data_IF_866395568777
#
_entry.id   IF_866395568777
#
_cell.length_a   1.000
_cell.length_b   1.000
_cell.length_c   1.000
_cell.angle_alpha   90.00
_cell.angle_beta   90.00
_cell.angle_gamma   90.00
#
_symmetry.space_group_name_H-M   'P 1'
#
loop_
_entity.id
_entity.type
_entity.pdbx_description
1 polymer ?
#
# COMPACT_ATOMS: atom_id res chain seq x y z
N UNK A 1 -1.53 10.01 -31.25
CA UNK A 1 -1.01 10.71 -30.56
C UNK A 1 -1.66 12.04 -30.47
N UNK A 2 -2.19 12.87 -29.60
CA UNK A 2 -2.85 13.94 -29.93
C UNK A 2 -1.51 14.73 -28.91
N UNK A 3 -0.74 15.99 -29.62
CA UNK A 3 0.22 16.17 -28.83
C UNK A 3 -0.49 17.35 -27.76
N UNK A 4 0.56 17.33 -26.78
CA UNK A 4 0.03 17.93 -25.35
C UNK A 4 0.41 19.15 -25.55
N UNK A 5 1.25 19.75 -26.27
CA UNK A 5 1.96 21.34 -26.25
C UNK A 5 1.20 22.16 -27.09
N UNK A 6 0.07 21.92 -27.34
CA UNK A 6 -0.51 22.77 -27.80
C UNK A 6 -2.12 23.38 -26.74
N UNK A 7 -1.96 22.39 -25.53
CA UNK A 7 -2.63 23.05 -24.72
C UNK A 7 -2.38 24.08 -23.67
N UNK A 8 -0.73 23.98 -23.56
CA UNK A 8 -0.39 25.32 -22.62
C UNK A 8 -0.64 26.65 -23.29
N UNK A 9 -0.60 26.37 -24.57
CA UNK A 9 -0.33 27.59 -25.50
C UNK A 9 -2.05 28.60 -25.68
N UNK A 10 -2.77 27.23 -25.78
CA UNK A 10 -4.19 27.97 -25.83
C UNK A 10 -4.80 28.35 -24.64
N UNK A 11 -4.69 28.19 -23.25
CA UNK A 11 -4.83 28.19 -22.14
C UNK A 11 -4.07 29.32 -22.15
N UNK A 12 -3.09 29.68 -22.39
CA UNK A 12 -2.18 30.82 -22.11
C UNK A 12 -2.96 31.82 -23.14
N UNK A 13 -3.51 32.09 -24.33
CA UNK A 13 -4.25 32.96 -24.82
C UNK A 13 -5.69 33.21 -24.71
N UNK A 14 -6.59 32.14 -23.63
CA UNK A 14 -7.72 32.26 -23.30
C UNK A 14 -7.39 32.83 -21.73
N UNK A 15 -6.54 32.88 -21.15
CA UNK A 15 -6.58 33.55 -19.97
C UNK A 15 -5.58 34.53 -19.70
N UNK A 16 -5.03 34.76 -21.01
CA UNK A 16 -3.90 36.42 -21.07
C UNK A 16 -3.25 36.42 -20.53
N UNK A 17 -1.90 34.95 -20.18
CA UNK A 17 -1.31 34.95 -19.47
C UNK A 17 0.10 34.14 -19.82
N UNK A 18 1.58 34.09 -19.30
CA UNK A 18 2.02 33.24 -20.14
C UNK A 18 2.32 31.98 -19.47
N UNK A 19 2.65 31.02 -20.71
CA UNK A 19 2.62 29.55 -20.69
C UNK A 19 3.57 28.99 -19.06
N UNK A 20 4.22 30.22 -18.53
CA UNK A 20 5.32 29.66 -17.47
C UNK A 20 3.80 29.90 -16.40
N UNK A 21 3.43 30.72 -16.39
CA UNK A 21 1.78 31.41 -15.21
C UNK A 21 0.84 30.05 -15.34
N UNK A 22 0.61 29.40 -16.47
CA UNK A 22 -0.24 28.33 -17.05
C UNK A 22 0.05 27.31 -15.79
N UNK A 23 1.36 26.88 -16.34
CA UNK A 23 2.30 25.75 -15.73
C UNK A 23 2.35 25.98 -14.26
N UNK A 24 2.74 27.01 -13.74
CA UNK A 24 2.91 27.47 -12.19
C UNK A 24 1.75 27.32 -11.40
N UNK A 25 0.11 28.04 -12.38
CA UNK A 25 -1.30 27.40 -11.43
C UNK A 25 -1.86 26.29 -11.63
N UNK A 26 -0.85 25.39 -12.74
CA UNK A 26 -1.30 23.91 -12.85
C UNK A 26 -0.88 23.03 -11.79
N UNK A 27 0.35 23.62 -11.40
CA UNK A 27 1.32 22.74 -10.31
C UNK A 27 1.70 23.60 -9.12
N UNK A 28 0.80 24.17 -8.47
CA UNK A 28 0.48 24.96 -7.46
C UNK A 28 1.01 25.20 -6.62
N UNK A 29 2.11 26.43 -7.65
CA UNK A 29 3.05 27.36 -7.08
C UNK A 29 2.28 28.26 -5.94
N UNK A 30 2.92 28.65 -5.60
CA UNK A 30 2.62 30.37 -4.32
C UNK A 30 2.82 31.41 -4.91
N UNK A 31 3.44 31.15 -5.61
CA UNK A 31 4.04 32.98 -6.37
C UNK A 31 3.35 33.26 -7.72
N UNK A 32 1.93 32.58 -7.40
CA UNK A 32 0.64 33.34 -8.22
C UNK A 32 -0.42 33.80 -7.58
N UNK A 33 -0.76 35.00 -7.27
CA UNK A 33 -1.98 35.26 -7.09
C UNK A 33 -3.63 34.18 -6.79
N UNK A 34 -3.90 33.78 -5.80
CA UNK A 34 -5.22 33.39 -6.07
C UNK A 34 -6.51 33.29 -6.83
N UNK A 35 -6.63 34.32 -7.72
CA UNK A 35 -7.52 34.72 -8.20
C UNK A 35 -6.86 34.42 -9.82
N UNK A 36 -5.49 34.39 -10.20
CA UNK A 36 -5.17 33.94 -11.81
C UNK A 36 -5.24 32.82 -11.41
N UNK A 37 -4.32 31.82 -10.38
CA UNK A 37 -5.04 30.81 -10.33
C UNK A 37 -6.14 29.41 -10.61
N UNK A 38 -7.21 30.73 -9.59
CA UNK A 38 -8.75 29.85 -10.15
C UNK A 38 -9.06 30.20 -11.17
N UNK A 39 -8.77 31.29 -12.21
CA UNK A 39 -9.18 31.59 -13.61
C UNK A 39 -8.34 30.48 -14.10
N UNK A 40 -7.25 30.51 -14.12
CA UNK A 40 -6.18 29.07 -15.03
C UNK A 40 -6.77 27.68 -14.93
N UNK A 41 -7.50 27.62 -13.35
CA UNK A 41 -7.81 26.50 -13.14
C UNK A 41 -9.43 26.02 -14.00
N UNK A 42 -9.97 26.88 -13.85
CA UNK A 42 -10.95 27.32 -14.39
C UNK A 42 -11.46 27.00 -15.98
N UNK A 43 -10.47 27.88 -16.76
CA UNK A 43 -10.03 27.52 -18.05
C UNK A 43 -10.13 26.26 -18.80
N UNK A 44 -9.13 25.74 -17.65
CA UNK A 44 -8.21 24.81 -18.10
C UNK A 44 -9.41 23.34 -17.89
N UNK A 45 -9.85 23.47 -16.96
CA UNK A 45 -11.39 22.21 -16.39
C UNK A 45 -12.61 22.73 -17.80
N UNK A 46 -12.42 23.61 -18.22
CA UNK A 46 -13.80 24.14 -19.15
C UNK A 46 -13.05 23.76 -20.67
N UNK A 47 -11.50 23.36 -20.99
CA UNK A 47 -11.23 22.93 -22.03
C UNK A 47 -10.49 21.40 -21.95
N UNK A 48 -11.11 20.50 -21.04
CA UNK A 48 -10.76 19.79 -20.67
C UNK A 48 -9.99 18.74 -20.32
N UNK A 49 -8.77 19.95 -19.55
CA UNK A 49 -7.32 19.45 -19.47
C UNK A 49 -7.48 18.35 -18.58
N UNK A 50 -6.53 17.54 -18.25
CA UNK A 50 -6.03 16.51 -17.33
C UNK A 50 -4.84 17.09 -17.30
N UNK A 51 -4.14 17.61 -16.09
CA UNK A 51 -2.59 17.38 -15.93
C UNK A 51 -1.59 16.57 -16.51
N UNK A 52 -0.39 16.43 -17.55
CA UNK A 52 -0.28 15.35 -17.52
C UNK A 52 0.74 14.36 -16.25
N UNK A 53 0.38 13.32 -16.20
CA UNK A 53 1.08 12.78 -14.73
C UNK A 53 2.54 12.84 -14.92
N UNK A 54 3.12 11.87 -16.17
CA UNK A 54 4.34 12.13 -16.45
C UNK A 54 5.33 13.41 -16.27
N UNK A 55 4.83 14.55 -16.78
CA UNK A 55 5.49 15.80 -16.79
C UNK A 55 5.84 16.31 -15.40
N UNK A 56 4.31 15.93 -14.84
CA UNK A 56 4.44 16.18 -13.07
C UNK A 56 5.49 15.10 -12.40
N UNK A 57 5.71 14.10 -12.82
CA UNK A 57 6.64 13.38 -11.90
C UNK A 57 8.33 13.62 -12.48
N UNK A 58 8.53 14.25 -13.86
CA UNK A 58 9.91 14.53 -14.00
C UNK A 58 10.02 15.67 -13.16
N UNK A 59 8.97 16.54 -12.88
CA UNK A 59 9.61 18.05 -12.13
C UNK A 59 9.54 17.45 -10.73
N UNK A 60 8.66 16.81 -10.24
CA UNK A 60 8.35 16.19 -8.61
C UNK A 60 9.40 15.82 -8.19
N UNK A 61 9.93 14.65 -9.51
CA UNK A 61 10.87 13.37 -8.93
C UNK A 61 9.59 12.23 -7.63
N UNK A 62 8.61 12.21 -7.84
CA UNK A 62 7.59 11.67 -7.42
C UNK A 62 6.16 11.24 -8.27
N UNK A 63 6.20 9.90 -8.37
CA UNK A 63 4.84 9.45 -9.42
C UNK A 63 3.37 9.67 -9.03
N UNK A 64 3.65 9.60 -7.46
CA UNK A 64 1.93 9.51 -6.99
C UNK A 64 1.43 8.30 -7.39
N UNK A 65 1.93 7.14 -7.24
CA UNK A 65 2.11 6.15 -7.33
C UNK A 65 2.08 5.06 -6.55
N UNK A 66 1.93 4.63 -5.84
CA UNK A 66 1.93 3.14 -4.44
C UNK A 66 1.76 2.00 -5.47
N UNK A 67 2.63 1.29 -5.03
CA UNK A 67 2.92 -0.71 -5.67
C UNK A 67 1.97 -1.16 -4.41
N UNK A 68 1.30 -2.00 -4.40
CA UNK A 68 0.53 -3.10 -3.54
C UNK A 68 1.40 -4.77 -4.22
N UNK A 69 1.83 -4.92 -3.38
CA UNK A 69 2.37 -6.61 -3.75
C UNK A 69 1.55 -7.59 -2.64
N UNK A 70 0.62 -8.02 -3.28
CA UNK A 70 0.07 -8.81 -2.56
C UNK A 70 -0.30 -10.09 -3.36
N UNK A 71 0.04 -11.22 -2.81
CA UNK A 71 0.55 -12.99 -3.21
C UNK A 71 -0.32 -13.65 -2.32
N UNK A 72 -1.54 -14.16 -2.28
CA UNK A 72 -2.46 -14.96 -1.85
C UNK A 72 -2.16 -16.38 -2.18
N UNK A 73 -1.01 -17.07 -1.60
CA UNK A 73 -0.96 -18.57 -1.88
C UNK A 73 -1.97 -19.74 -1.64
N UNK A 74 -3.19 -18.95 -0.83
CA UNK A 74 -4.30 -19.81 -0.75
C UNK A 74 -5.22 -19.66 -1.68
N UNK A 75 -4.76 -18.71 -2.78
CA UNK A 75 -5.80 -18.47 -4.22
C UNK A 75 -6.97 -17.68 -3.88
N UNK A 76 -7.31 -17.32 -3.03
CA UNK A 76 -8.51 -16.37 -2.07
C UNK A 76 -8.54 -15.29 -3.24
N UNK A 77 -7.20 -14.60 -3.66
CA UNK A 77 -7.16 -13.13 -3.82
C UNK A 77 -7.52 -11.92 -3.24
N UNK A 78 -8.00 -11.51 -4.16
CA UNK A 78 -9.04 -9.74 -3.32
C UNK A 78 -9.83 -10.29 -2.65
N UNK A 79 -10.68 -11.54 -2.27
CA UNK A 79 -11.46 -12.04 -1.94
C UNK A 79 -11.48 -12.47 -0.02
N UNK A 80 -9.98 -12.62 -0.25
CA UNK A 80 -9.71 -12.39 1.52
C UNK A 80 -10.80 -11.75 2.27
N UNK A 81 -11.23 -12.29 3.37
CA UNK A 81 -12.02 -11.26 4.16
C UNK A 81 -10.93 -10.35 4.37
N UNK A 82 -10.26 -10.58 5.90
CA UNK A 82 -9.33 -9.78 6.17
C UNK A 82 -8.50 -8.51 5.47
N UNK A 83 -7.74 -9.40 4.17
CA UNK A 83 -6.70 -8.11 3.60
C UNK A 83 -8.10 -7.09 2.92
N UNK A 84 -9.31 -8.15 2.26
CA UNK A 84 -10.14 -7.06 1.96
C UNK A 84 -10.63 -5.63 2.36
N UNK A 85 -10.70 -5.80 3.31
CA UNK A 85 -10.89 -4.78 4.47
C UNK A 85 -9.37 -3.77 4.74
N UNK A 86 -8.39 -4.57 4.73
CA UNK A 86 -7.17 -3.93 4.28
C UNK A 86 -7.11 -2.73 3.66
N UNK A 87 -6.90 -3.78 2.29
CA UNK A 87 -6.61 -3.10 0.77
C UNK A 87 -7.55 -2.14 0.37
N UNK A 88 -8.97 -2.13 1.11
CA UNK A 88 -10.13 -1.26 0.34
C UNK A 88 -9.89 0.58 1.30
N UNK A 89 -9.35 -0.01 2.67
CA UNK A 89 -8.87 1.10 3.84
C UNK A 89 -7.67 1.98 3.36
N UNK A 90 -7.02 0.80 2.50
CA UNK A 90 -5.45 1.60 2.10
C UNK A 90 -5.81 2.32 0.93
N UNK A 91 -6.57 1.54 -0.15
CA UNK A 91 -7.09 2.84 -1.46
C UNK A 91 -8.02 3.85 -1.11
N UNK A 92 -9.03 4.33 -0.20
CA UNK A 92 -9.36 5.42 0.12
C UNK A 92 -8.67 6.16 1.11
N UNK A 93 -7.91 5.71 1.44
CA UNK A 93 -6.49 6.90 2.13
C UNK A 93 -5.70 7.49 0.99
N UNK A 94 -5.26 6.62 0.31
CA UNK A 94 -4.08 6.58 -1.21
C UNK A 94 -4.86 7.41 -2.32
N UNK A 95 -6.29 7.56 -2.46
CA UNK A 95 -7.01 8.49 -3.22
C UNK A 95 -7.51 9.56 -2.57
N UNK A 96 -7.85 9.74 -1.31
CA UNK A 96 -7.48 11.10 -0.21
C UNK A 96 -6.35 11.41 -0.74
N UNK A 97 -5.26 10.93 -0.55
CA UNK A 97 -3.72 11.91 -1.00
C UNK A 97 -3.55 12.66 -2.10
N UNK A 98 -4.00 12.09 -3.25
CA UNK A 98 -3.64 11.89 -4.43
C UNK A 98 -2.89 10.94 -4.98
N UNK A 99 -2.20 9.49 -4.34
CA UNK A 99 -2.13 8.33 -5.17
C UNK A 99 -2.67 7.67 -5.75
N UNK A 100 -2.52 7.32 -6.87
CA UNK A 100 -3.10 5.96 -7.36
C UNK A 100 -2.49 4.52 -6.64
N UNK A 101 -2.94 3.33 -7.16
CA UNK A 101 -2.37 2.18 -6.57
C UNK A 101 -2.19 1.64 -7.89
N UNK A 102 -1.13 0.70 -7.60
CA UNK A 102 -0.25 -0.44 -8.76
C UNK A 102 -0.19 -2.02 -8.48
N UNK A 103 -1.13 -2.53 -8.53
CA UNK A 103 -0.65 -3.98 -7.96
C UNK A 103 0.82 -4.61 -8.92
N UNK A 104 1.76 -5.19 -8.00
CA UNK A 104 2.62 -5.78 -8.60
C UNK A 104 2.44 -6.70 -9.05
N UNK A 105 3.32 -7.35 -10.52
CA UNK A 105 3.75 -8.39 -10.74
C UNK A 105 4.40 -8.87 -11.20
N UNK A 106 4.72 -10.46 -11.08
CA UNK A 106 5.97 -11.04 -11.69
C UNK A 106 6.28 -11.00 -12.90
N UNK A 107 5.16 -10.13 -13.98
CA UNK A 107 5.52 -10.35 -15.62
C UNK A 107 5.36 -9.26 -16.26
N UNK A 108 5.46 -8.59 -16.90
CA UNK A 108 5.04 -7.13 -17.91
C UNK A 108 5.17 -7.43 -19.06
N UNK A 109 4.25 -7.54 -20.47
CA UNK A 109 4.18 -7.85 -21.49
C UNK A 109 4.64 -8.95 -22.22
N UNK A 110 4.17 -9.85 -21.57
CA UNK A 110 4.96 -11.19 -21.42
C UNK A 110 6.37 -12.00 -21.38
N UNK A 111 6.86 -10.60 -20.44
CA UNK A 111 8.86 -10.89 -19.47
C UNK A 111 8.59 -10.83 -18.20
N UNK A 112 9.71 -12.21 -17.37
CA UNK A 112 9.33 -12.39 -16.19
C UNK A 112 10.21 -11.17 -15.71
N UNK A 113 9.94 -10.35 -14.86
CA UNK A 113 10.30 -9.71 -13.92
C UNK A 113 10.31 -9.85 -12.54
N UNK A 114 11.29 -9.76 -11.75
CA UNK A 114 10.81 -9.55 -10.17
C UNK A 114 10.24 -8.17 -9.88
N UNK A 115 9.37 -8.78 -8.48
CA UNK A 115 8.61 -7.27 -8.12
C UNK A 115 9.41 -6.06 -7.75
N UNK A 116 10.86 -6.00 -7.58
CA UNK A 116 11.64 -5.57 -7.42
C UNK A 116 12.03 -4.40 -8.79
N UNK A 117 11.65 -5.41 -9.94
CA UNK A 117 11.62 -4.28 -11.39
C UNK A 117 10.73 -4.11 -11.73
N UNK A 118 9.33 -4.15 -11.15
CA UNK A 118 7.84 -3.99 -12.13
C UNK A 118 8.23 -2.97 -10.84
N UNK A 119 8.14 -2.37 -9.56
CA UNK A 119 8.37 -1.06 -8.91
C UNK A 119 9.02 -0.02 -9.74
N UNK A 120 10.24 -0.61 -9.91
CA UNK A 120 11.12 0.40 -10.84
C UNK A 120 10.47 0.96 -11.97
N UNK A 121 9.94 -0.12 -13.14
CA UNK A 121 9.62 -0.20 -14.55
C UNK A 121 8.27 0.94 -14.28
N UNK A 122 7.64 1.00 -13.08
CA UNK A 122 6.03 1.25 -12.88
C UNK A 122 6.95 3.01 -12.29
N UNK A 123 7.56 2.86 -11.80
CA UNK A 123 8.22 4.03 -11.18
C UNK A 123 7.34 4.80 -9.74
N UNK A 124 6.89 3.38 -9.14
CA UNK A 124 6.39 3.82 -7.80
C UNK A 124 7.30 4.60 -6.64
N UNK A 125 6.35 5.05 -5.82
CA UNK A 125 6.98 6.23 -4.60
C UNK A 125 7.01 5.44 -3.40
N UNK A 126 6.53 4.02 -3.16
CA UNK A 126 6.91 3.12 -1.83
C UNK A 126 6.13 1.98 -2.41
N UNK A 127 5.77 0.66 -1.63
CA UNK A 127 5.77 -0.34 -1.56
C UNK A 127 4.63 -0.92 -0.48
N UNK A 128 3.55 -1.24 -0.54
CA UNK A 128 2.56 -2.20 0.49
C UNK A 128 3.16 -3.53 0.17
N UNK A 129 3.49 -4.34 1.28
CA UNK A 129 3.41 -5.69 1.07
C UNK A 129 2.63 -6.29 1.85
N UNK A 130 1.47 -7.42 1.47
CA UNK A 130 0.86 -8.38 2.45
C UNK A 130 0.02 -9.43 1.94
N UNK A 131 0.29 -10.29 2.58
CA UNK A 131 -0.49 -11.61 2.49
C UNK A 131 0.61 -12.11 1.62
N UNK A 132 1.93 -12.41 1.59
CA UNK A 132 2.75 -12.75 0.89
C UNK A 132 4.17 -13.87 1.63
N UNK A 133 4.76 -14.86 0.95
CA UNK A 133 5.86 -15.37 1.77
C UNK A 133 7.02 -14.58 1.76
N UNK A 134 7.24 -14.33 3.06
CA UNK A 134 8.31 -12.82 3.01
C UNK A 134 9.83 -13.35 3.72
N UNK A 135 9.84 -14.45 3.31
CA UNK A 135 11.08 -15.65 3.11
C UNK A 135 11.43 -15.67 2.26
N UNK A 136 10.43 -15.67 0.80
CA UNK A 136 10.92 -15.12 -0.62
C UNK A 136 11.66 -14.30 -1.13
N UNK A 137 13.02 -14.95 -1.97
CA UNK A 137 14.03 -14.12 -2.39
C UNK A 137 13.39 -13.27 -2.91
N UNK A 138 12.07 -13.30 -3.96
CA UNK A 138 11.90 -11.86 -4.90
C UNK A 138 11.37 -10.74 -3.96
N UNK A 139 10.48 -11.30 -2.45
CA UNK A 139 10.40 -10.34 -1.55
C UNK A 139 11.81 -9.60 -0.96
N UNK A 140 12.44 -10.12 -0.30
CA UNK A 140 13.40 -10.14 0.00
C UNK A 140 14.39 -8.58 -0.70
N UNK A 141 14.40 -9.31 -1.84
CA UNK A 141 15.25 -8.29 -3.08
C UNK A 141 14.80 -7.05 -2.74
N UNK A 142 13.07 -6.62 -2.66
CA UNK A 142 12.16 -6.02 -2.69
C UNK A 142 12.57 -5.29 -1.49
N UNK A 143 12.35 -5.66 0.07
CA UNK A 143 12.98 -5.22 1.33
C UNK A 143 14.19 -4.54 1.29
N UNK A 144 14.95 -5.02 0.73
CA UNK A 144 16.45 -4.65 0.76
C UNK A 144 16.45 -3.09 -0.27
N UNK A 145 15.91 -3.14 -0.97
CA UNK A 145 15.86 -1.89 -2.25
C UNK A 145 15.87 -0.33 -1.72
N UNK A 146 16.19 0.31 -2.45
CA UNK A 146 16.00 1.83 -1.93
C UNK A 146 14.84 2.40 -2.23
N UNK A 147 13.98 1.17 -2.11
CA UNK A 147 12.09 1.93 -2.60
C UNK A 147 11.68 1.11 -1.31
N UNK A 148 11.27 2.81 -0.54
CA UNK A 148 10.10 2.62 0.62
C UNK A 148 9.23 1.63 0.78
N UNK A 149 9.65 0.96 1.91
CA UNK A 149 8.26 -0.51 1.83
C UNK A 149 7.95 -0.51 3.36
N UNK A 150 6.67 -1.00 3.39
CA UNK A 150 5.28 -0.88 4.67
C UNK A 150 5.03 -2.55 4.89
N UNK A 151 5.28 -3.31 5.75
CA UNK A 151 4.66 -4.27 5.70
C UNK A 151 3.70 -4.21 6.25
N UNK A 152 2.72 -5.48 5.75
CA UNK A 152 1.14 -5.94 7.10
C UNK A 152 1.36 -7.26 7.49
N UNK A 153 1.70 -6.90 9.25
CA UNK A 153 1.35 -8.54 9.80
C UNK A 153 3.02 -9.06 9.88
N UNK A 154 3.62 -8.58 9.58
CA UNK A 154 5.41 -8.90 9.56
C UNK A 154 6.33 -7.87 9.74
N UNK A 155 7.16 -7.77 10.73
CA UNK A 155 8.03 -6.93 11.13
C UNK A 155 9.29 -7.25 10.53
N UNK A 156 10.26 -6.03 9.57
CA UNK A 156 11.95 -6.45 9.38
C UNK A 156 12.52 -5.48 10.43
N UNK A 157 14.03 -5.19 10.42
CA UNK A 157 14.28 -4.53 11.04
C UNK A 157 14.98 -3.32 10.20
N UNK A 158 14.27 -2.36 10.84
CA UNK A 158 14.89 -1.31 10.11
C UNK A 158 13.36 -0.96 8.91
N UNK A 159 12.72 -1.42 8.75
CA UNK A 159 11.47 -0.90 7.97
C UNK A 159 10.08 -0.88 8.72
N UNK A 160 8.89 -0.14 8.11
CA UNK A 160 8.01 0.09 9.03
C UNK A 160 6.76 -1.26 8.48
N UNK A 161 6.29 -1.73 9.95
CA UNK A 161 5.41 -2.21 9.97
C UNK A 161 4.15 -1.70 10.42
N UNK A 162 3.11 -2.70 9.56
CA UNK A 162 1.15 -2.34 10.42
C UNK A 162 1.06 -3.64 11.00
N UNK A 163 0.91 -3.97 12.21
CA UNK A 163 1.05 -5.32 12.82
C UNK A 163 -0.20 -5.13 13.71
N UNK A 164 -0.98 -6.13 14.00
CA UNK A 164 -2.30 -6.13 14.82
C UNK A 164 -1.44 -6.98 16.38
N UNK A 165 -2.03 -6.24 17.37
CA UNK A 165 -1.23 -7.12 18.91
C UNK A 165 -1.96 -8.35 18.83
N UNK A 166 -1.47 -9.44 18.17
CA UNK A 166 -1.92 -10.74 18.16
C UNK A 166 -1.57 -11.38 19.55
N UNK A 167 -0.27 -11.05 19.96
CA UNK A 167 -0.13 -11.50 21.52
C UNK A 167 -1.10 -11.08 22.70
N UNK A 168 -1.16 -9.92 22.49
CA UNK A 168 -2.53 -9.56 23.89
C UNK A 168 -4.14 -10.02 23.67
N UNK A 169 -4.15 -10.16 21.99
CA UNK A 169 -5.95 -10.52 21.58
C UNK A 169 -5.90 -12.31 21.72
N UNK A 170 -4.74 -12.70 21.62
CA UNK A 170 -4.64 -14.33 22.06
C UNK A 170 -4.98 -14.26 23.88
N UNK A 171 -3.96 -13.64 24.51
CA UNK A 171 -4.38 -13.59 26.05
C UNK A 171 -5.70 -13.11 26.19
N UNK A 172 -6.32 -12.47 25.58
CA UNK A 172 -7.82 -12.25 26.29
C UNK A 172 -8.41 -12.94 25.98
N UNK A 173 -8.56 -13.39 24.65
CA UNK A 173 -9.41 -14.63 24.21
C UNK A 173 -9.25 -16.04 24.78
N UNK A 174 -7.69 -16.40 25.48
CA UNK A 174 -7.25 -17.45 26.47
C UNK A 174 -8.00 -17.58 27.69
N UNK A 175 -7.90 -16.07 28.23
CA UNK A 175 -8.34 -16.02 29.78
C UNK A 175 -9.82 -15.59 29.53
N UNK A 176 -10.68 -15.33 28.64
CA UNK A 176 -11.77 -14.98 28.39
C UNK A 176 -12.78 -16.77 28.49
N UNK A 177 -11.74 -17.37 27.76
CA UNK A 177 -12.32 -18.96 27.84
C UNK A 177 -12.14 -19.72 28.63
N UNK A 178 -11.00 -18.90 29.55
CA UNK A 178 -10.87 -19.65 30.96
C UNK A 178 -11.78 -18.94 32.38
N UNK A 179 -12.13 -18.16 31.89
CA UNK A 179 -12.92 -17.64 32.94
C UNK A 179 -14.75 -17.76 32.44
N UNK A 180 -14.66 -18.55 31.63
CA UNK A 180 -16.06 -19.25 31.36
C UNK A 180 -16.16 -20.78 31.66
N UNK A 181 -15.04 -20.47 32.48
CA UNK A 181 -15.10 -22.66 33.31
C UNK A 181 -14.42 -23.72 32.13
N UNK A 182 -13.99 -23.41 30.78
CA UNK A 182 -13.28 -24.28 29.87
C UNK A 182 -11.53 -24.77 30.45
N UNK A 183 -11.41 -25.49 30.20
CA UNK A 183 -9.70 -26.09 31.08
C UNK A 183 -9.11 -26.49 29.54
N UNK A 184 -9.70 -27.47 29.08
CA UNK A 184 -9.50 -28.11 27.50
C UNK A 184 -9.65 -27.12 26.31
N UNK A 185 -8.59 -26.30 25.64
CA UNK A 185 -8.64 -25.62 24.85
C UNK A 185 -7.58 -25.77 23.53
N UNK A 186 -8.64 -26.20 22.83
CA UNK A 186 -7.74 -26.63 20.99
C UNK A 186 -7.53 -25.48 19.99
N UNK A 187 -6.68 -25.15 19.82
CA UNK A 187 -6.38 -23.87 18.60
C UNK A 187 -6.14 -24.61 17.07
N UNK A 188 -7.14 -23.90 16.46
CA UNK A 188 -6.83 -24.20 15.03
C UNK A 188 -5.99 -23.37 14.33
N UNK A 189 -4.94 -24.03 13.60
CA UNK A 189 -4.45 -22.78 12.97
C UNK A 189 -4.08 -22.88 11.01
N UNK A 190 -3.76 -22.13 10.66
CA UNK A 190 -3.39 -22.22 9.45
C UNK A 190 -1.88 -22.40 9.13
N UNK A 191 -1.16 -21.86 8.29
CA UNK A 191 0.16 -22.07 7.89
C UNK A 191 1.23 -20.93 9.15
N UNK A 192 2.35 -21.56 9.19
CA UNK A 192 3.15 -21.47 10.00
C UNK A 192 3.74 -19.60 9.98
N UNK A 193 3.03 -19.04 9.96
CA UNK A 193 3.10 -17.23 9.93
C UNK A 193 4.23 -16.87 10.90
N UNK A 194 4.42 -15.73 10.98
CA UNK A 194 4.89 -14.95 12.15
C UNK A 194 3.93 -14.50 12.95
N UNK A 195 2.48 -14.17 12.50
CA UNK A 195 1.01 -14.17 13.02
C UNK A 195 0.85 -15.40 14.25
N UNK A 196 0.75 -16.63 13.17
CA UNK A 196 0.33 -17.81 14.13
C UNK A 196 1.67 -17.96 15.30
N UNK A 197 2.81 -17.83 15.06
CA UNK A 197 3.57 -18.10 15.93
C UNK A 197 3.82 -17.24 17.21
N UNK A 198 3.18 -16.32 16.87
CA UNK A 198 2.89 -15.39 18.32
C UNK A 198 1.80 -15.67 18.95
N UNK A 199 0.62 -15.93 18.13
CA UNK A 199 -0.44 -16.46 18.76
C UNK A 199 -0.11 -17.84 19.84
N UNK A 200 0.62 -18.81 18.86
CA UNK A 200 0.93 -20.31 19.70
C UNK A 200 1.62 -19.81 21.06
N UNK A 201 2.57 -19.28 20.76
CA UNK A 201 3.68 -18.81 22.15
C UNK A 201 2.71 -18.20 23.41
N UNK A 202 1.96 -17.24 23.11
CA UNK A 202 0.80 -17.38 24.16
C UNK A 202 -0.27 -18.55 24.58
N UNK A 203 -0.53 -19.30 24.45
CA UNK A 203 -1.10 -19.94 24.20
C UNK A 203 -0.58 -21.20 25.24
N UNK A 204 0.92 -21.69 24.77
CA UNK A 204 1.71 -22.27 25.24
C UNK A 204 2.25 -21.77 26.64
N UNK A 205 2.43 -20.47 26.70
CA UNK A 205 2.64 -19.87 28.06
C UNK A 205 1.40 -20.23 29.42
N UNK A 206 0.51 -20.02 28.74
CA UNK A 206 -1.12 -20.14 29.44
C UNK A 206 -1.01 -21.05 29.96
N UNK A 207 -0.71 -22.35 29.08
CA UNK A 207 -1.08 -24.04 29.63
C UNK A 207 0.56 -23.98 30.39
N UNK A 208 1.81 -23.98 30.23
CA UNK A 208 2.69 -23.80 31.06
C UNK A 208 2.45 -23.45 31.96
N UNK A 209 1.64 -22.16 33.03
CA UNK A 209 1.51 -21.70 33.83
C UNK A 209 0.34 -22.05 34.86
N UNK A 210 -0.14 -23.55 34.31
CA UNK A 210 -1.12 -24.42 35.00
C UNK A 210 -2.39 -24.13 34.85
N UNK A 211 -2.88 -23.12 33.88
CA UNK A 211 -4.23 -22.38 33.35
C UNK A 211 -5.02 -23.80 33.05
N UNK A 212 -4.47 -24.73 32.20
CA UNK A 212 -5.45 -25.09 31.12
C UNK A 212 -4.62 -26.18 30.47
N UNK A 213 -5.29 -27.41 29.80
CA UNK A 213 -4.59 -28.15 28.88
C UNK A 213 -4.98 -28.08 27.36
N UNK A 214 -3.96 -27.84 26.62
CA UNK A 214 -3.99 -27.10 25.30
C UNK A 214 -3.80 -28.49 23.75
N UNK A 215 -4.82 -28.23 23.04
CA UNK A 215 -4.36 -29.15 21.91
C UNK A 215 -4.25 -27.91 20.93
N UNK A 216 -2.69 -28.38 20.25
CA UNK A 216 -2.91 -27.96 18.99
C UNK A 216 -3.11 -28.43 17.40
N UNK A 217 -3.80 -27.87 16.40
CA UNK A 217 -4.66 -28.94 15.38
C UNK A 217 -3.90 -27.88 14.14
N UNK A 218 -3.74 -28.42 13.11
CA UNK A 218 -2.81 -27.54 12.24
C UNK A 218 -4.28 -27.99 11.07
#
# INVERSE_FOLDING_TARGET
MRHTYGFDERNCEKCNVSVASVSKALNGYSDISEETRKMILKTASEMGYLPNSSARTLKTKRSYNIGVMFVDEAASGLTHDYFNHVLESFKRTAEERGYDITFTSGKISGQKLSYYEHCRYRGVDGVVIACVDFYADEVQELIRSEIPVVTIDHVFDGNIAVVSNNSQGMEELVTYIYNQGHRRIAYIHGDNTSVTRMRLSVLSDFTAAGSGDTGCLR
#
